data_IF_218496462510
#
_entry.id   IF_218496462510
#
_cell.length_a   1.000
_cell.length_b   1.000
_cell.length_c   1.000
_cell.angle_alpha   90.00
_cell.angle_beta   90.00
_cell.angle_gamma   90.00
#
_symmetry.space_group_name_H-M   'P 1'
#
loop_
_entity.id
_entity.type
_entity.pdbx_description
1 polymer ?
#
# COMPACT_ATOMS: atom_id res chain seq x y z
N UNK A 1 9.39 -4.34 -3.74
CA UNK A 1 7.60 -4.32 -3.98
C UNK A 1 7.26 -4.24 -2.87
N UNK A 2 7.21 -4.65 -1.67
CA UNK A 2 6.33 -4.63 -0.33
C UNK A 2 6.09 -2.80 0.18
N UNK A 3 6.93 -2.00 -0.01
CA UNK A 3 7.28 -0.50 0.37
C UNK A 3 6.65 0.14 -0.51
N UNK A 4 6.70 0.07 -1.76
CA UNK A 4 5.93 0.57 -2.60
C UNK A 4 4.48 0.27 -2.63
N UNK A 5 4.19 -1.32 -2.41
CA UNK A 5 2.41 -1.60 -2.07
C UNK A 5 2.14 -0.55 -1.45
N UNK A 6 2.91 -0.92 -0.06
CA UNK A 6 2.41 -0.04 1.38
C UNK A 6 2.23 1.42 0.86
N UNK A 7 2.91 2.47 0.30
CA UNK A 7 3.33 3.77 -0.22
C UNK A 7 1.57 3.84 -1.08
N UNK A 8 1.55 2.68 -2.12
CA UNK A 8 0.46 3.01 -2.63
C UNK A 8 -0.62 3.08 -1.68
N UNK A 9 -1.01 2.33 -0.78
CA UNK A 9 -2.04 1.84 0.26
C UNK A 9 -2.37 3.17 1.12
N UNK A 10 -0.93 4.09 1.61
CA UNK A 10 -1.01 4.60 2.73
C UNK A 10 -2.17 5.64 2.55
N UNK A 11 -2.20 6.46 1.10
CA UNK A 11 -3.57 7.48 1.34
C UNK A 11 -4.85 6.82 1.42
N UNK A 12 -5.31 5.69 1.32
CA UNK A 12 -6.47 5.05 1.56
C UNK A 12 -6.64 4.88 2.82
N UNK A 13 -5.59 4.22 3.15
CA UNK A 13 -5.74 4.40 4.71
C UNK A 13 -5.82 5.47 5.78
N UNK A 14 -5.33 6.39 5.44
CA UNK A 14 -5.17 7.56 5.90
C UNK A 14 -6.52 7.82 6.08
N UNK A 15 -7.06 7.91 4.99
CA UNK A 15 -8.51 8.36 4.67
C UNK A 15 -9.54 7.81 5.77
N UNK A 16 -9.35 6.59 5.56
CA UNK A 16 -10.22 5.78 6.41
C UNK A 16 -9.70 5.71 7.71
N UNK A 17 -9.03 6.17 8.64
CA UNK A 17 -8.08 6.47 9.76
C UNK A 17 -9.29 7.64 10.63
N UNK A 18 -8.89 8.77 9.81
CA UNK A 18 -9.62 9.62 10.32
C UNK A 18 -11.21 10.04 9.55
N UNK A 19 -11.49 9.76 8.12
CA UNK A 19 -12.91 9.51 7.80
C UNK A 19 -14.09 8.38 7.54
N UNK A 20 -14.76 8.21 7.84
CA UNK A 20 -15.63 7.12 8.22
C UNK A 20 -16.10 6.55 7.11
N UNK A 21 -16.13 7.34 5.68
CA UNK A 21 -16.65 7.10 4.51
C UNK A 21 -15.13 7.63 3.72
N UNK A 22 -15.11 6.58 2.67
CA UNK A 22 -14.11 5.71 2.22
C UNK A 22 -14.25 5.96 0.62
N UNK A 23 -15.11 6.36 -0.05
CA UNK A 23 -15.42 6.96 -1.80
C UNK A 23 -14.08 7.74 -1.75
N UNK A 24 -13.60 8.12 -1.97
CA UNK A 24 -12.56 9.02 -2.00
C UNK A 24 -11.59 8.53 -3.69
N UNK A 25 -12.46 9.14 -4.49
CA UNK A 25 -12.12 8.41 -5.89
C UNK A 25 -10.41 9.11 -6.59
N UNK A 26 -9.72 10.08 -5.40
CA UNK A 26 -8.86 10.16 -5.70
C UNK A 26 -7.44 8.68 -5.41
N UNK A 27 -8.46 8.10 -3.85
CA UNK A 27 -7.31 7.03 -3.90
C UNK A 27 -7.32 5.37 -5.48
N UNK A 28 -8.23 5.49 -6.04
CA UNK A 28 -8.25 4.55 -7.03
C UNK A 28 -7.44 4.03 -7.64
N UNK A 29 -6.82 5.13 -8.68
CA UNK A 29 -5.12 5.07 -8.98
C UNK A 29 -4.26 4.26 -8.53
N UNK A 30 -4.06 5.04 -7.02
CA UNK A 30 -3.13 4.00 -5.81
C UNK A 30 -3.28 2.40 -5.75
N UNK A 31 -4.86 2.57 -5.13
CA UNK A 31 -5.02 1.54 -5.23
C UNK A 31 -5.12 0.27 -6.61
N UNK A 32 -5.61 0.62 -7.77
CA UNK A 32 -5.20 -0.46 -8.56
C UNK A 32 -3.24 -0.54 -9.09
N UNK A 33 -2.81 0.26 -8.72
CA UNK A 33 -0.94 0.49 -8.52
C UNK A 33 -0.71 -0.59 -7.85
N UNK A 34 -1.13 -0.70 -6.27
CA UNK A 34 -0.91 -1.75 -5.25
C UNK A 34 -0.95 -3.21 -5.93
N UNK A 35 -2.49 -3.52 -6.16
CA UNK A 35 -2.96 -4.15 -6.94
C UNK A 35 -1.74 -5.38 -7.54
N UNK A 36 -1.52 -4.01 -9.19
CA UNK A 36 -0.77 -4.70 -10.26
C UNK A 36 0.61 -4.79 -9.89
N UNK A 37 1.44 -4.31 -8.69
CA UNK A 37 2.38 -4.47 -8.16
C UNK A 37 2.70 -5.87 -7.79
N UNK A 38 1.86 -6.16 -6.48
CA UNK A 38 0.99 -7.93 -5.89
C UNK A 38 1.22 -8.42 -7.25
N UNK A 39 -0.06 -8.70 -8.32
CA UNK A 39 -0.10 -9.46 -9.25
C UNK A 39 1.18 -9.68 -9.78
N UNK A 40 2.17 -8.26 -10.34
CA UNK A 40 3.47 -8.93 -11.07
C UNK A 40 4.44 -9.42 -9.92
N UNK A 41 4.71 -9.02 -8.54
CA UNK A 41 5.27 -9.99 -7.97
C UNK A 41 4.90 -11.52 -8.06
N UNK A 42 3.90 -11.99 -7.57
CA UNK A 42 3.64 -13.18 -7.92
C UNK A 42 3.49 -13.78 -9.02
N UNK A 43 3.59 -13.28 -10.18
CA UNK A 43 4.05 -13.93 -11.46
C UNK A 43 5.33 -13.55 -12.11
N UNK A 44 5.91 -12.79 -11.54
CA UNK A 44 7.29 -12.41 -11.71
C UNK A 44 8.59 -13.54 -11.05
N UNK A 45 8.31 -12.77 -9.77
CA UNK A 45 9.19 -13.27 -8.20
C UNK A 45 8.71 -14.49 -7.58
N UNK A 46 7.23 -15.15 -8.27
CA UNK A 46 7.07 -16.18 -7.09
C UNK A 46 6.85 -16.25 -5.97
N UNK A 47 6.57 -15.07 -5.62
CA UNK A 47 6.14 -14.74 -4.10
C UNK A 47 5.27 -15.29 -3.27
N UNK A 48 5.01 -15.50 -2.52
CA UNK A 48 4.11 -16.35 -1.04
C UNK A 48 3.73 -17.67 -1.73
N UNK A 49 5.02 -18.55 -1.66
CA UNK A 49 4.69 -19.94 -2.08
C UNK A 49 3.71 -19.82 -3.27
N UNK A 50 3.58 -19.29 -4.27
CA UNK A 50 3.15 -19.87 -5.63
C UNK A 50 4.24 -20.17 -6.54
N UNK A 51 4.34 -21.22 -7.14
CA UNK A 51 5.06 -21.49 -8.04
C UNK A 51 5.26 -20.49 -9.44
N UNK A 52 6.36 -19.89 -9.77
CA UNK A 52 6.30 -19.40 -10.56
C UNK A 52 5.94 -19.90 -12.22
N UNK A 53 6.16 -21.30 -12.44
CA UNK A 53 5.58 -21.86 -12.93
C UNK A 53 4.28 -22.20 -13.68
N UNK A 54 3.56 -22.07 -12.72
CA UNK A 54 1.85 -22.57 -12.32
C UNK A 54 1.89 -20.99 -13.39
N UNK A 55 2.36 -20.10 -12.73
CA UNK A 55 1.70 -18.56 -13.42
C UNK A 55 2.54 -18.62 -15.40
N UNK A 56 3.59 -18.67 -15.28
CA UNK A 56 4.51 -18.12 -16.62
C UNK A 56 4.07 -18.98 -17.90
N UNK A 57 3.72 -20.51 -17.35
CA UNK A 57 3.62 -21.69 -18.61
C UNK A 57 2.13 -21.95 -18.64
N UNK A 58 1.22 -20.73 -18.19
CA UNK A 58 -0.20 -21.16 -18.80
C UNK A 58 -1.09 -19.52 -18.92
N UNK A 59 -0.27 -18.84 -19.42
CA UNK A 59 -0.36 -17.53 -19.63
C UNK A 59 -1.85 -17.90 -20.82
N UNK A 60 -2.23 -18.45 -21.39
CA UNK A 60 -3.34 -18.60 -22.60
C UNK A 60 -4.39 -19.41 -21.91
N UNK A 61 -4.07 -20.25 -21.24
CA UNK A 61 -5.03 -21.50 -20.49
C UNK A 61 -5.03 -21.62 -19.15
N UNK A 62 -5.24 -20.66 -18.49
CA UNK A 62 -5.29 -21.19 -16.67
C UNK A 62 -6.72 -20.78 -16.66
N UNK A 63 -6.80 -22.38 -16.22
CA UNK A 63 -8.16 -22.82 -15.81
C UNK A 63 -9.01 -21.77 -14.83
N UNK A 64 -10.68 -21.72 -15.14
CA UNK A 64 -11.07 -20.46 -13.60
C UNK A 64 -10.96 -21.13 -12.92
N UNK A 65 -11.02 -21.87 -12.24
CA UNK A 65 -9.96 -22.54 -10.93
C UNK A 65 -8.55 -21.56 -10.50
N UNK A 66 -8.08 -21.92 -11.64
CA UNK A 66 -6.01 -20.97 -11.29
C UNK A 66 -6.65 -19.88 -11.02
N UNK A 67 -7.38 -18.87 -12.08
CA UNK A 67 -7.39 -17.69 -11.83
C UNK A 67 -8.15 -17.31 -10.20
N UNK A 68 -9.23 -17.81 -9.87
CA UNK A 68 -9.84 -17.92 -8.82
C UNK A 68 -8.79 -18.23 -7.30
N UNK A 69 -8.01 -18.73 -7.73
CA UNK A 69 -6.80 -18.97 -6.99
C UNK A 69 -5.85 -18.15 -6.88
N UNK A 70 -5.41 -17.23 -7.85
CA UNK A 70 -4.76 -16.52 -7.95
C UNK A 70 -5.07 -15.11 -7.18
N UNK A 71 -6.58 -14.88 -7.54
CA UNK A 71 -7.39 -13.77 -7.08
C UNK A 71 -7.82 -13.27 -5.90
N UNK A 72 -7.84 -14.76 -5.32
CA UNK A 72 -7.80 -15.05 -3.75
C UNK A 72 -6.59 -14.95 -3.07
N UNK A 73 -5.15 -15.15 -3.72
CA UNK A 73 -3.82 -15.08 -2.75
C UNK A 73 -3.93 -12.86 -2.79
N UNK A 74 -3.99 -12.58 -4.18
CA UNK A 74 -4.17 -11.44 -4.26
C UNK A 74 -4.72 -10.48 -3.28
N UNK A 75 -6.17 -10.72 -2.94
CA UNK A 75 -6.95 -10.42 -2.25
C UNK A 75 -6.66 -10.06 -0.96
N UNK A 76 -5.97 -11.93 -0.25
CA UNK A 76 -5.04 -11.86 1.14
C UNK A 76 -4.34 -11.18 1.26
N UNK A 77 -3.67 -10.64 0.11
CA UNK A 77 -1.76 -9.97 0.20
C UNK A 77 -2.26 -8.15 0.41
N UNK A 78 -3.19 -7.99 -0.13
CA UNK A 78 -3.93 -6.86 -0.30
C UNK A 78 -4.53 -6.15 1.26
N UNK A 79 -5.48 -7.75 1.79
CA UNK A 79 -5.99 -7.10 3.23
C UNK A 79 -4.44 -6.80 4.34
N UNK A 80 -3.73 -8.31 4.30
CA UNK A 80 -2.52 -8.21 4.92
C UNK A 80 -1.29 -6.54 4.72
N UNK A 81 -1.29 -6.05 3.66
CA UNK A 81 -0.72 -4.85 3.27
C UNK A 81 -1.29 -3.60 3.98
N UNK A 82 -2.92 -3.79 3.77
CA UNK A 82 -3.55 -2.60 4.15
C UNK A 82 -3.53 -2.84 6.08
N UNK A 83 -3.58 -3.81 6.47
CA UNK A 83 -2.95 -4.00 7.95
C UNK A 83 -1.90 -3.39 8.11
N UNK A 84 -0.99 -3.78 7.40
CA UNK A 84 0.65 -3.40 8.18
C UNK A 84 0.68 -1.94 7.70
N UNK A 85 0.34 -1.30 6.45
CA UNK A 85 0.18 0.27 6.20
C UNK A 85 -0.44 0.74 7.58
N UNK A 86 -1.23 0.37 7.87
CA UNK A 86 -2.50 1.19 9.28
C UNK A 86 -1.66 0.67 10.12
N UNK A 87 -0.87 -0.39 11.13
CA UNK A 87 -0.06 -0.14 11.71
C UNK A 87 1.17 0.61 11.87
N UNK A 88 1.81 1.18 10.34
CA UNK A 88 2.67 1.66 10.66
C UNK A 88 2.16 3.40 10.66
N UNK A 89 1.35 3.45 10.13
CA UNK A 89 0.67 4.96 9.71
C UNK A 89 0.03 5.45 11.67
N UNK A 90 -0.41 4.49 12.23
CA UNK A 90 -0.76 4.86 13.63
C UNK A 90 0.24 4.82 14.52
N UNK A 91 1.51 4.24 14.67
CA UNK A 91 2.31 4.06 14.97
C UNK A 91 3.23 5.80 14.91
N UNK A 92 3.08 6.26 13.88
CA UNK A 92 3.85 7.30 13.54
C UNK A 92 2.42 8.89 13.34
N UNK A 93 1.23 8.30 14.10
CA UNK A 93 0.38 9.73 13.89
C UNK A 93 0.28 10.88 13.83
N UNK A 94 1.63 11.24 14.97
CA UNK A 94 1.82 12.51 15.31
C UNK A 94 2.81 13.34 14.49
N UNK A 95 3.34 12.12 13.54
CA UNK A 95 3.97 12.77 11.79
C UNK A 95 3.17 13.13 11.11
N UNK A 96 2.43 12.22 11.10
CA UNK A 96 1.00 12.10 9.71
C UNK A 96 0.07 13.73 10.13
N UNK A 97 -0.26 13.99 11.46
CA UNK A 97 -1.16 14.83 11.49
C UNK A 97 -0.38 16.49 11.86
N UNK A 98 0.70 16.54 12.06
CA UNK A 98 1.73 17.57 11.57
C UNK A 98 1.98 17.95 9.92
N UNK A 99 2.31 16.58 9.30
CA UNK A 99 2.72 16.92 8.08
C UNK A 99 0.95 17.37 7.21
N UNK A 100 0.18 16.79 7.38
CA UNK A 100 -1.21 17.22 7.11
C UNK A 100 -1.40 18.90 7.30
N UNK A 101 -1.34 18.73 8.66
CA UNK A 101 -1.67 20.53 8.94
C UNK A 101 -0.71 21.45 8.64
N UNK A 102 0.77 20.82 8.04
CA UNK A 102 1.79 22.15 7.34
C UNK A 102 1.09 21.90 5.68
N UNK A 103 0.54 20.85 5.60
CA UNK A 103 0.07 20.62 4.04
C UNK A 103 -0.94 21.24 4.14
N UNK A 104 -1.73 21.93 4.43
CA UNK A 104 -3.25 22.42 4.68
C UNK A 104 -2.56 24.23 4.82
N UNK A 105 -1.68 24.29 5.76
CA UNK A 105 -0.97 26.09 5.36
C UNK A 105 -0.29 26.60 4.44
N UNK A 106 0.28 25.48 3.92
CA UNK A 106 1.42 25.78 3.25
C UNK A 106 1.06 25.49 1.31
N UNK A 107 -0.26 24.58 1.33
CA UNK A 107 -0.71 24.06 0.22
C UNK A 107 0.44 23.04 -0.63
N UNK A 108 2.05 23.09 -0.71
CA UNK A 108 3.27 22.56 -0.93
C UNK A 108 4.01 22.53 0.09
N UNK A 109 4.11 21.19 0.48
CA UNK A 109 5.66 20.84 0.89
C UNK A 109 6.74 20.41 0.67
N UNK A 110 8.14 21.45 0.60
CA UNK A 110 9.15 20.82 0.25
C UNK A 110 10.18 20.04 1.15
N UNK A 111 10.87 18.95 0.35
CA UNK A 111 11.94 17.99 1.59
C UNK A 111 12.25 18.92 2.61
N UNK A 112 12.89 20.05 2.87
CA UNK A 112 13.09 20.95 3.70
C UNK A 112 12.04 20.63 5.23
N UNK A 113 10.82 20.92 4.41
CA UNK A 113 9.36 21.28 5.32
C UNK A 113 9.36 19.92 6.17
N UNK A 114 9.11 19.15 5.03
CA UNK A 114 9.15 17.52 5.66
C UNK A 114 10.31 16.57 6.49
N UNK A 115 11.81 16.65 6.08
CA UNK A 115 12.56 17.40 7.14
C UNK A 115 12.52 17.54 8.59
N UNK A 116 11.81 19.04 8.85
CA UNK A 116 12.00 19.81 9.81
C UNK A 116 10.80 18.80 10.94
N UNK A 117 9.53 18.52 10.08
CA UNK A 117 8.75 17.77 10.86
C UNK A 117 9.21 16.29 11.02
N UNK A 118 9.89 15.75 10.42
CA UNK A 118 10.14 14.65 10.97
C UNK A 118 11.47 14.57 12.05
N UNK A 119 12.08 15.66 11.92
CA UNK A 119 12.94 15.91 13.50
C UNK A 119 12.52 16.19 14.62
N UNK A 120 11.21 16.92 14.25
CA UNK A 120 10.45 17.38 15.79
C UNK A 120 9.48 16.06 16.10
N UNK A 121 9.36 14.73 15.80
CA UNK A 121 8.86 13.77 16.08
C UNK A 121 9.89 12.46 16.34
N UNK A 122 9.35 11.46 17.27
CA UNK A 122 9.97 10.40 16.63
C UNK A 122 9.37 9.23 16.04
N UNK A 123 9.75 9.37 14.72
CA UNK A 123 9.77 8.23 13.63
C UNK A 123 10.30 6.45 14.12
N UNK A 124 8.68 5.91 14.16
CA UNK A 124 8.97 4.43 13.77
C UNK A 124 9.01 3.74 12.98
N UNK A 125 10.54 3.08 12.48
CA UNK A 125 10.58 2.45 11.47
C UNK A 125 9.57 1.30 11.26
N UNK A 126 9.23 0.70 9.72
CA UNK A 126 8.80 -0.49 9.94
C UNK A 126 9.64 -1.71 9.73
N UNK A 127 9.40 -2.31 10.86
CA UNK A 127 10.02 -3.41 10.95
C UNK A 127 9.87 -4.58 9.74
N UNK A 128 10.19 -4.47 8.71
CA UNK A 128 9.97 -5.44 7.60
C UNK A 128 9.33 -7.28 8.12
#
# INVERSE_FOLDING_TARGET
MQNQVMICLAGKVATEMYYSDTCASGCLSDFKSAINLIRNGLTEEGTNGVSFLEFKNYCYDLSERSWDNREAVVHAEIERYILQTRAVLIKNKEFLEKAADALAEKETLLYSDIQSIKNSVTITKCVA
#
